data_IF_387924143119
#
_entry.id   IF_387924143119
#
_cell.length_a   1.000
_cell.length_b   1.000
_cell.length_c   1.000
_cell.angle_alpha   90.00
_cell.angle_beta   90.00
_cell.angle_gamma   90.00
#
_symmetry.space_group_name_H-M   'P 1'
#
loop_
_entity.id
_entity.type
_entity.pdbx_description
1 polymer ?
#
# COMPACT_ATOMS: atom_id res chain seq x y z
N UNK A 1 -1.48 -15.20 -3.76
CA UNK A 1 -1.91 -14.47 -3.13
C UNK A 1 -2.53 -13.41 -3.99
N UNK A 2 -4.04 -12.88 -4.30
CA UNK A 2 -4.03 -12.06 -5.08
C UNK A 2 -3.94 -10.37 -4.77
N UNK A 3 -2.86 -9.88 -5.63
CA UNK A 3 -2.74 -8.46 -5.28
C UNK A 3 -3.75 -7.67 -5.59
N UNK A 4 -3.19 -7.67 -7.14
CA UNK A 4 -4.04 -6.66 -8.59
C UNK A 4 -4.22 -7.74 -9.74
N UNK A 5 -5.20 -7.02 -10.70
CA UNK A 5 -5.37 -7.39 -11.89
C UNK A 5 -5.52 -6.01 -12.55
N UNK A 6 -4.65 -5.93 -13.82
CA UNK A 6 -4.69 -4.49 -15.03
C UNK A 6 -5.08 -5.37 -16.71
N UNK A 7 -5.95 -5.22 -16.90
CA UNK A 7 -5.71 -5.43 -18.63
C UNK A 7 -5.20 -4.47 -19.33
N UNK A 8 -4.82 -4.77 -20.31
CA UNK A 8 -3.78 -3.62 -21.25
C UNK A 8 -4.12 -4.30 -22.49
N UNK A 9 -4.97 -3.10 -23.16
CA UNK A 9 -6.30 -3.14 -24.30
C UNK A 9 -5.57 -3.30 -25.30
N UNK A 10 -3.58 -2.49 -25.11
CA UNK A 10 -3.20 -2.24 -26.79
C UNK A 10 -3.02 -3.94 -26.55
N UNK A 11 -1.92 -4.75 -25.85
CA UNK A 11 -1.75 -6.28 -26.29
C UNK A 11 -2.88 -7.27 -25.66
N UNK A 12 -4.12 -6.81 -25.61
CA UNK A 12 -5.23 -7.75 -25.41
C UNK A 12 -4.94 -8.76 -23.80
N UNK A 13 -3.99 -8.33 -22.95
CA UNK A 13 -3.42 -9.04 -22.01
C UNK A 13 -4.20 -8.58 -20.41
N UNK A 14 -4.71 -9.94 -19.83
CA UNK A 14 -4.76 -9.57 -18.23
C UNK A 14 -3.42 -9.56 -17.27
N UNK A 15 -2.78 -8.46 -16.82
CA UNK A 15 -1.99 -8.58 -16.08
C UNK A 15 -2.30 -9.17 -14.36
N UNK A 16 -1.90 -10.23 -13.98
CA UNK A 16 -1.82 -10.66 -12.18
C UNK A 16 -0.86 -10.88 -11.95
N UNK A 17 -1.13 -9.91 -10.59
CA UNK A 17 -0.52 -9.95 -9.39
C UNK A 17 -0.35 -10.45 -8.66
N UNK A 18 0.20 -11.46 -7.98
CA UNK A 18 -0.22 -12.25 -6.52
C UNK A 18 1.49 -12.14 -6.03
N UNK A 19 0.54 -12.54 -4.56
CA UNK A 19 2.22 -12.95 -3.62
C UNK A 19 2.48 -14.79 -3.72
N UNK A 20 3.46 -14.78 -3.97
CA UNK A 20 4.45 -16.21 -3.61
C UNK A 20 4.02 -16.74 -2.40
N UNK A 21 4.65 -18.17 -2.28
CA UNK A 21 5.32 -18.75 -1.34
C UNK A 21 6.10 -18.35 -0.29
N UNK A 22 7.07 -17.39 -1.39
CA UNK A 22 8.51 -16.80 -0.64
C UNK A 22 7.86 -15.10 -0.21
N UNK A 23 6.92 -14.80 -0.36
CA UNK A 23 6.20 -13.65 0.18
C UNK A 23 6.84 -12.69 -1.02
N UNK A 24 7.03 -13.06 -2.20
CA UNK A 24 7.82 -12.01 -3.27
C UNK A 24 6.31 -11.97 -4.13
N UNK A 25 6.22 -10.55 -5.04
CA UNK A 25 5.16 -10.54 -5.95
C UNK A 25 5.79 -11.07 -7.46
N UNK A 26 4.50 -11.70 -7.76
CA UNK A 26 4.79 -12.81 -9.06
C UNK A 26 4.02 -12.11 -10.28
N UNK A 27 4.01 -11.75 -11.12
CA UNK A 27 3.06 -11.65 -12.69
C UNK A 27 2.88 -12.47 -13.37
N UNK A 28 1.98 -12.72 -13.93
CA UNK A 28 1.24 -13.44 -14.62
C UNK A 28 0.54 -12.61 -15.86
N UNK A 29 0.59 -13.04 -17.39
CA UNK A 29 -0.13 -12.27 -18.64
C UNK A 29 -0.75 -13.13 -18.96
N UNK A 30 -2.05 -13.43 -18.99
CA UNK A 30 -3.17 -14.38 -19.54
C UNK A 30 -3.54 -13.12 -21.02
N UNK A 31 -3.20 -14.16 -22.25
CA UNK A 31 -4.14 -13.60 -23.77
C UNK A 31 -5.37 -13.45 -22.99
N UNK A 32 -6.00 -12.41 -22.99
CA UNK A 32 -7.61 -12.05 -23.72
C UNK A 32 -8.10 -11.02 -24.28
N UNK A 33 -8.41 -11.89 -25.67
CA UNK A 33 -8.96 -11.18 -26.77
C UNK A 33 -9.94 -10.27 -27.04
N UNK A 34 -10.86 -11.01 -25.99
CA UNK A 34 -12.36 -10.45 -26.29
C UNK A 34 -13.02 -10.80 -25.05
N UNK A 35 -12.77 -9.86 -23.58
CA UNK A 35 -13.35 -9.96 -22.63
C UNK A 35 -14.54 -10.01 -22.55
N UNK A 36 -15.30 -11.20 -21.62
CA UNK A 36 -16.64 -10.78 -21.85
C UNK A 36 -17.50 -10.32 -20.66
N UNK A 37 -18.17 -9.69 -20.09
CA UNK A 37 -19.33 -9.58 -18.94
C UNK A 37 -20.60 -10.29 -19.57
N UNK A 38 -21.00 -10.77 -18.02
CA UNK A 38 -22.68 -11.05 -17.94
C UNK A 38 -23.39 -9.86 -17.65
N UNK A 39 -24.52 -10.10 -18.32
CA UNK A 39 -25.49 -8.81 -18.54
C UNK A 39 -26.87 -10.04 -18.07
N UNK A 40 -27.83 -9.17 -17.54
CA UNK A 40 -29.10 -9.35 -17.57
C UNK A 40 -29.57 -8.94 -19.16
N UNK A 41 -30.85 -10.29 -19.48
CA UNK A 41 -31.35 -10.48 -20.99
C UNK A 41 -32.79 -10.35 -20.72
N UNK A 42 -33.57 -10.40 -21.53
CA UNK A 42 -35.05 -10.96 -21.56
C UNK A 42 -35.32 -12.44 -21.75
N UNK A 43 -36.24 -12.70 -20.98
CA UNK A 43 -36.46 -14.31 -21.62
C UNK A 43 -36.12 -14.88 -22.67
N UNK A 44 -36.49 -14.51 -23.81
CA UNK A 44 -36.48 -14.48 -25.28
C UNK A 44 -35.70 -13.42 -26.45
N UNK A 45 -34.77 -13.79 -25.27
CA UNK A 45 -33.56 -13.60 -25.64
C UNK A 45 -32.44 -14.95 -26.52
N UNK A 46 -32.21 -14.49 -27.79
CA UNK A 46 -31.44 -15.99 -28.61
C UNK A 46 -30.34 -15.72 -28.08
N UNK A 47 -29.57 -14.60 -27.46
CA UNK A 47 -28.27 -14.64 -26.74
C UNK A 47 -28.14 -15.21 -25.52
N UNK A 48 -29.57 -15.34 -24.76
CA UNK A 48 -29.62 -16.13 -22.94
C UNK A 48 -28.73 -17.26 -23.04
N UNK A 49 -27.77 -17.35 -21.21
CA UNK A 49 -26.95 -18.23 -21.39
C UNK A 49 -28.18 -19.19 -20.89
N UNK A 50 -27.86 -20.85 -21.39
CA UNK A 50 -29.04 -21.79 -21.20
C UNK A 50 -29.27 -22.27 -19.95
N UNK A 51 -27.65 -22.54 -19.37
CA UNK A 51 -27.47 -22.59 -17.39
C UNK A 51 -27.73 -21.78 -16.65
N UNK A 52 -27.28 -20.85 -16.76
CA UNK A 52 -26.75 -19.55 -15.64
C UNK A 52 -28.08 -18.46 -15.93
N UNK A 53 -28.19 -18.08 -14.62
CA UNK A 53 -29.13 -16.78 -14.34
C UNK A 53 -28.28 -15.89 -13.19
N UNK A 54 -29.20 -14.94 -13.42
CA UNK A 54 -28.26 -14.05 -12.09
C UNK A 54 -28.74 -14.15 -10.61
N UNK A 55 -28.12 -14.03 -9.54
CA UNK A 55 -28.14 -14.79 -8.26
C UNK A 55 -29.75 -14.24 -8.02
N UNK A 56 -30.43 -13.14 -8.54
CA UNK A 56 -31.75 -12.87 -8.53
C UNK A 56 -32.57 -13.19 -9.29
N UNK A 57 -32.42 -14.42 -9.99
CA UNK A 57 -33.03 -15.13 -11.32
C UNK A 57 -33.50 -14.85 -12.32
N UNK A 58 -32.60 -13.53 -12.88
CA UNK A 58 -33.00 -13.01 -14.25
C UNK A 58 -31.76 -14.02 -15.03
N UNK A 59 -32.83 -13.83 -16.27
CA UNK A 59 -32.06 -14.25 -17.43
C UNK A 59 -30.40 -13.58 -17.93
N UNK A 60 -29.65 -14.24 -18.26
CA UNK A 60 -28.73 -13.62 -18.56
C UNK A 60 -27.57 -14.11 -19.86
N UNK A 61 -27.20 -13.19 -20.19
CA UNK A 61 -25.99 -13.14 -21.58
C UNK A 61 -24.99 -12.80 -21.42
N UNK A 62 -23.67 -13.02 -22.18
CA UNK A 62 -22.35 -12.43 -22.35
C UNK A 62 -22.36 -11.66 -23.38
N UNK A 63 -21.44 -10.55 -22.88
CA UNK A 63 -21.39 -9.28 -24.28
C UNK A 63 -19.93 -8.78 -24.28
N UNK A 64 -19.61 -8.71 -25.35
CA UNK A 64 -17.77 -8.41 -24.96
C UNK A 64 -17.66 -6.50 -25.01
N UNK A 65 -17.05 -6.30 -23.94
CA UNK A 65 -16.68 -5.32 -23.65
C UNK A 65 -14.96 -4.89 -23.61
N UNK A 66 -14.89 -3.85 -24.23
CA UNK A 66 -13.63 -3.37 -24.59
C UNK A 66 -12.66 -3.13 -23.16
N UNK A 67 -13.17 -2.94 -21.86
CA UNK A 67 -12.35 -2.68 -20.62
C UNK A 67 -13.39 -3.61 -19.82
N UNK A 68 -12.69 -4.66 -19.04
CA UNK A 68 -13.63 -5.50 -18.34
C UNK A 68 -13.49 -4.65 -17.25
N UNK A 69 -15.13 -4.87 -16.42
CA UNK A 69 -15.19 -4.11 -15.34
C UNK A 69 -14.73 -5.13 -14.03
N UNK A 70 -14.56 -5.03 -12.50
CA UNK A 70 -14.10 -6.46 -11.70
C UNK A 70 -14.86 -7.83 -11.78
N UNK A 71 -16.21 -7.56 -12.29
CA UNK A 71 -16.53 -8.97 -12.01
C UNK A 71 -16.35 -9.45 -13.77
N UNK A 72 -16.44 -8.92 -14.36
CA UNK A 72 -15.36 -9.98 -15.81
C UNK A 72 -14.04 -10.08 -15.40
N UNK A 73 -13.35 -9.57 -14.85
CA UNK A 73 -11.84 -10.03 -14.10
C UNK A 73 -12.32 -11.68 -13.47
N UNK A 74 -13.14 -11.16 -12.42
CA UNK A 74 -13.37 -12.47 -11.83
C UNK A 74 -13.70 -13.58 -12.34
N UNK A 75 -14.93 -13.61 -12.82
CA UNK A 75 -15.56 -14.86 -13.75
C UNK A 75 -14.50 -15.34 -14.66
N UNK A 76 -13.42 -14.47 -15.29
CA UNK A 76 -12.54 -14.65 -16.12
C UNK A 76 -11.30 -15.49 -14.71
N UNK A 77 -11.13 -15.20 -14.06
CA UNK A 77 -9.91 -16.11 -12.54
C UNK A 77 -10.36 -16.82 -12.14
N UNK A 78 -11.68 -17.05 -11.95
CA UNK A 78 -12.63 -18.09 -11.81
C UNK A 78 -12.50 -19.10 -12.73
N UNK A 79 -12.40 -19.08 -14.20
CA UNK A 79 -12.42 -20.11 -15.23
C UNK A 79 -10.97 -20.54 -15.38
N UNK A 80 -10.10 -20.26 -14.59
CA UNK A 80 -8.61 -20.27 -14.56
C UNK A 80 -8.56 -22.40 -13.88
N UNK A 81 -7.39 -22.65 -14.25
CA UNK A 81 -7.25 -24.32 -13.76
C UNK A 81 -7.29 -24.20 -12.33
N UNK A 82 -7.73 -25.18 -11.54
CA UNK A 82 -7.74 -24.95 -10.02
C UNK A 82 -5.99 -24.75 -10.07
N UNK A 83 -5.30 -25.60 -10.52
CA UNK A 83 -3.89 -24.97 -9.93
C UNK A 83 -3.89 -23.95 -10.00
N UNK A 84 -3.62 -23.07 -11.20
CA UNK A 84 -3.62 -21.14 -11.33
C UNK A 84 -4.33 -20.49 -10.19
N UNK A 85 -5.95 -20.79 -9.90
CA UNK A 85 -6.58 -20.74 -8.67
C UNK A 85 -6.00 -20.84 -7.53
N UNK A 86 -5.07 -21.69 -7.33
CA UNK A 86 -4.76 -21.79 -5.74
C UNK A 86 -3.48 -21.24 -5.83
N UNK A 87 -2.71 -20.99 -7.02
CA UNK A 87 -1.20 -20.10 -6.94
C UNK A 87 -1.87 -18.71 -7.23
N UNK A 88 -2.77 -18.57 -7.48
CA UNK A 88 -3.18 -16.93 -7.27
C UNK A 88 -3.79 -16.55 -6.02
N UNK A 89 -4.61 -17.67 -5.53
CA UNK A 89 -5.60 -17.13 -4.23
C UNK A 89 -4.87 -17.94 -2.89
N UNK A 90 -4.24 -18.84 -2.59
CA UNK A 90 -3.51 -19.29 -1.69
C UNK A 90 -3.09 -18.28 -0.77
N UNK A 91 -3.42 -18.30 0.39
CA UNK A 91 -2.66 -17.46 1.81
C UNK A 91 -1.26 -17.56 1.99
N UNK A 92 -0.20 -16.80 1.41
CA UNK A 92 0.71 -16.01 1.30
C UNK A 92 1.17 -15.22 2.46
N UNK A 93 2.08 -14.84 3.43
CA UNK A 93 2.87 -13.45 4.27
C UNK A 93 3.70 -12.80 3.29
N UNK A 94 3.50 -11.90 2.55
CA UNK A 94 4.17 -10.94 2.22
C UNK A 94 5.18 -10.38 3.08
N UNK A 95 6.35 -9.91 2.17
CA UNK A 95 7.67 -9.43 2.76
C UNK A 95 7.18 -7.95 3.21
N UNK A 96 7.05 -7.72 4.61
CA UNK A 96 6.33 -6.61 4.99
C UNK A 96 7.40 -4.97 5.15
N UNK A 97 7.81 -3.98 4.40
CA UNK A 97 8.47 -2.89 4.69
C UNK A 97 7.89 -2.04 5.88
N UNK A 98 8.63 -1.61 6.50
CA UNK A 98 7.81 -0.64 7.26
C UNK A 98 8.88 0.52 7.46
N UNK A 99 8.29 1.84 7.10
CA UNK A 99 8.67 3.00 6.16
C UNK A 99 8.11 4.30 7.22
N UNK A 100 8.97 5.03 7.64
CA UNK A 100 8.90 6.41 8.10
C UNK A 100 10.22 7.25 7.72
N UNK A 101 9.58 8.49 7.48
CA UNK A 101 10.43 9.68 7.08
C UNK A 101 10.21 10.76 7.91
N UNK A 102 11.60 11.58 7.60
CA UNK A 102 11.98 12.95 8.56
C UNK A 102 11.92 13.94 7.04
N UNK A 103 11.30 14.80 7.71
CA UNK A 103 11.12 16.31 6.64
C UNK A 103 11.82 17.89 7.92
N UNK A 104 12.41 18.42 6.79
CA UNK A 104 12.97 19.68 6.96
C UNK A 104 11.87 20.34 8.03
N UNK A 105 12.13 21.32 9.02
CA UNK A 105 11.13 21.73 9.51
C UNK A 105 11.70 23.16 9.93
N UNK A 106 10.74 24.15 9.04
CA UNK A 106 11.78 25.59 8.56
C UNK A 106 10.83 26.49 9.48
N UNK A 107 9.68 26.56 9.88
CA UNK A 107 9.30 27.42 10.50
C UNK A 107 8.42 27.13 11.92
N UNK A 108 8.11 27.54 12.85
CA UNK A 108 7.12 27.51 14.04
C UNK A 108 5.85 26.60 13.66
N UNK A 109 5.45 26.58 12.26
CA UNK A 109 4.29 26.67 12.25
C UNK A 109 3.60 24.97 12.10
N UNK A 110 4.75 23.90 12.44
CA UNK A 110 4.61 22.36 12.66
C UNK A 110 5.29 21.94 10.96
N UNK A 111 4.64 20.75 11.10
CA UNK A 111 5.03 19.71 9.64
C UNK A 111 4.58 20.50 8.76
N UNK A 112 5.21 19.90 7.30
CA UNK A 112 4.94 20.58 6.57
C UNK A 112 3.60 19.86 5.94
N UNK A 113 2.76 20.45 4.81
CA UNK A 113 1.52 19.74 4.18
C UNK A 113 2.61 19.17 3.43
N UNK A 114 1.86 17.73 3.26
CA UNK A 114 2.18 16.32 2.82
C UNK A 114 1.59 16.23 0.79
N UNK A 115 1.00 17.13 0.95
CA UNK A 115 -0.12 18.12 -0.44
C UNK A 115 -0.35 19.84 -0.63
N UNK A 116 -0.67 19.96 -1.73
CA UNK A 116 -1.33 21.17 -1.79
C UNK A 116 -2.83 21.53 -1.04
N UNK A 117 -2.69 22.22 -0.12
CA UNK A 117 -4.25 22.79 0.05
C UNK A 117 -4.67 23.61 -0.48
N UNK A 118 -5.90 23.29 -0.78
CA UNK A 118 -6.89 23.89 -2.10
C UNK A 118 -7.91 24.79 -0.92
N UNK A 119 -8.44 25.55 -2.12
CA UNK A 119 -10.71 26.42 -1.31
C UNK A 119 -11.31 25.41 -2.51
N UNK A 120 -12.44 26.11 -1.76
CA UNK A 120 -13.90 25.24 -2.28
C UNK A 120 -13.31 25.30 -3.96
N UNK A 121 -12.90 26.23 -4.78
CA UNK A 121 -12.45 26.71 -6.01
C UNK A 121 -11.62 26.58 -6.69
N UNK A 122 -11.15 25.34 -5.65
CA UNK A 122 -9.18 24.54 -6.17
C UNK A 122 -8.26 25.41 -6.22
N UNK A 123 -7.89 26.51 -6.08
CA UNK A 123 -7.17 27.32 -5.88
C UNK A 123 -5.94 27.13 -4.62
N UNK A 124 -4.96 26.57 -4.96
CA UNK A 124 -4.44 26.40 -3.97
C UNK A 124 -3.64 27.55 -3.05
N UNK A 125 -3.89 27.23 -1.35
CA UNK A 125 -4.58 28.21 -0.52
C UNK A 125 -2.56 27.88 0.27
N UNK A 126 -2.02 26.75 0.69
CA UNK A 126 -0.89 26.70 1.31
C UNK A 126 0.00 25.84 0.37
N UNK A 127 0.75 25.87 -0.41
CA UNK A 127 2.07 24.82 -0.79
C UNK A 127 2.56 23.60 0.22
N UNK A 128 1.91 22.31 -0.53
CA UNK A 128 2.61 21.12 -0.18
C UNK A 128 4.23 20.86 -0.26
N UNK A 129 4.53 19.68 0.21
CA UNK A 129 6.02 19.42 0.19
C UNK A 129 7.08 20.79 -0.11
N UNK A 130 6.83 21.31 0.89
CA UNK A 130 7.95 22.70 0.31
C UNK A 130 9.55 22.78 0.96
N UNK A 131 9.12 21.47 1.93
CA UNK A 131 10.56 21.28 2.58
C UNK A 131 11.26 19.95 2.37
N UNK A 132 12.44 19.87 2.08
CA UNK A 132 13.45 18.25 2.16
C UNK A 132 12.85 17.71 2.90
N UNK A 133 12.86 16.23 2.53
CA UNK A 133 13.59 14.65 3.15
C UNK A 133 14.35 15.14 3.41
N UNK A 134 14.94 14.55 5.04
CA UNK A 134 15.97 14.28 5.66
C UNK A 134 16.82 12.76 5.18
N UNK A 135 15.53 12.37 6.44
CA UNK A 135 15.92 10.65 6.00
C UNK A 135 14.61 10.17 5.47
N UNK A 136 15.05 8.78 5.86
CA UNK A 136 14.07 7.69 4.86
C UNK A 136 14.54 6.27 5.97
N UNK A 137 13.39 5.88 7.01
CA UNK A 137 14.02 4.93 7.46
C UNK A 137 13.17 3.44 6.98
N UNK A 138 13.91 2.53 6.77
CA UNK A 138 13.14 1.62 6.24
C UNK A 138 13.18 -0.04 7.21
N UNK A 139 12.37 -0.30 7.25
CA UNK A 139 12.77 -1.71 8.20
C UNK A 139 11.93 -3.02 8.18
N UNK A 140 12.57 -4.21 7.95
CA UNK A 140 11.86 -5.45 7.58
C UNK A 140 13.13 -6.56 8.08
N UNK A 141 12.34 -7.77 8.43
CA UNK A 141 13.07 -8.77 9.25
C UNK A 141 13.33 -8.33 10.58
N UNK A 142 14.73 -8.48 10.31
CA UNK A 142 15.89 -8.32 11.55
C UNK A 142 16.68 -7.24 10.80
N UNK A 143 16.17 -6.30 9.56
CA UNK A 143 16.88 -5.16 9.21
C UNK A 143 16.48 -3.35 9.54
N UNK A 144 17.81 -2.89 9.53
CA UNK A 144 17.07 -0.99 9.34
C UNK A 144 18.14 -0.71 8.97
N UNK A 145 17.53 -0.23 7.25
CA UNK A 145 18.20 0.54 6.58
C UNK A 145 17.61 2.21 6.69
N UNK A 146 18.99 3.14 6.60
CA UNK A 146 18.38 3.93 6.89
C UNK A 146 19.20 5.22 5.90
N UNK A 147 18.56 6.42 5.05
CA UNK A 147 18.91 6.65 4.50
C UNK A 147 19.04 8.19 4.68
N UNK A 148 19.91 8.78 4.29
CA UNK A 148 20.35 9.96 4.80
C UNK A 148 21.27 11.05 3.98
N UNK A 149 21.25 12.69 4.22
CA UNK A 149 22.20 13.20 3.85
C UNK A 149 23.57 13.65 4.29
N UNK A 150 23.64 13.62 5.73
CA UNK A 150 24.84 13.90 6.67
C UNK A 150 25.26 12.55 6.30
N UNK A 151 26.81 12.53 6.85
CA UNK A 151 27.81 11.90 7.32
C UNK A 151 27.29 10.90 8.00
N UNK A 152 27.46 9.68 8.39
CA UNK A 152 27.26 8.80 9.74
C UNK A 152 28.76 7.78 9.83
N UNK A 153 29.77 8.29 10.27
CA UNK A 153 30.85 7.03 10.77
C UNK A 153 30.36 5.63 11.53
N UNK A 154 30.96 4.38 11.34
CA UNK A 154 30.71 3.61 11.37
C UNK A 154 30.75 3.35 13.17
N UNK A 155 31.25 3.92 13.96
CA UNK A 155 31.04 3.96 15.23
C UNK A 155 29.50 4.51 15.96
N UNK A 156 29.35 5.46 14.96
CA UNK A 156 27.81 6.01 15.25
C UNK A 156 26.78 4.93 14.85
N UNK A 157 26.91 4.41 13.67
CA UNK A 157 26.39 3.41 13.54
C UNK A 157 26.14 2.23 14.69
N UNK A 158 27.36 1.90 14.94
CA UNK A 158 27.25 1.01 16.12
C UNK A 158 26.33 1.36 17.52
N UNK A 159 26.46 2.54 17.77
CA UNK A 159 25.90 2.98 18.98
C UNK A 159 24.52 3.05 18.64
N UNK A 160 23.68 3.71 17.71
CA UNK A 160 22.20 3.45 17.17
C UNK A 160 21.92 2.14 16.98
N UNK A 161 22.58 1.28 16.59
CA UNK A 161 21.89 0.02 16.54
C UNK A 161 21.66 -0.93 18.05
N UNK A 162 23.14 -0.95 18.80
CA UNK A 162 23.10 -1.12 20.02
C UNK A 162 21.76 0.32 21.31
N UNK A 163 21.88 0.84 21.24
CA UNK A 163 20.77 1.98 21.44
C UNK A 163 19.51 0.87 21.00
N UNK A 164 18.94 0.68 19.20
CA UNK A 164 18.17 0.33 19.19
C UNK A 164 17.81 -1.17 19.73
N UNK A 165 18.46 -1.91 19.77
CA UNK A 165 18.41 -3.53 20.30
C UNK A 165 18.52 -3.51 21.73
N UNK A 166 18.93 -2.87 22.39
CA UNK A 166 18.69 -2.49 23.87
C UNK A 166 17.07 -1.75 23.84
N UNK A 167 16.60 -1.02 23.80
CA UNK A 167 15.40 -0.05 23.70
C UNK A 167 14.75 -1.75 23.30
N UNK A 168 14.76 -2.63 22.36
CA UNK A 168 13.70 -3.53 21.66
C UNK A 168 14.15 -4.99 22.59
N UNK A 169 14.92 -5.03 23.24
CA UNK A 169 15.45 -6.48 24.36
C UNK A 169 14.37 -7.31 24.65
N UNK A 170 13.47 -6.64 24.83
CA UNK A 170 12.33 -7.80 25.85
C UNK A 170 11.41 -8.60 24.63
N UNK A 171 11.93 -8.37 23.22
CA UNK A 171 11.44 -8.83 21.85
C UNK A 171 12.58 -9.72 21.52
N UNK A 172 13.54 -10.08 21.92
CA UNK A 172 14.70 -10.84 21.79
C UNK A 172 15.31 -10.69 20.16
N UNK A 173 15.00 -9.35 19.55
CA UNK A 173 15.26 -8.83 18.51
C UNK A 173 17.11 -8.88 18.50
N UNK A 174 17.68 -8.84 17.52
CA UNK A 174 18.74 -8.27 17.04
C UNK A 174 18.80 -7.92 15.59
N UNK A 175 18.95 -6.69 15.43
CA UNK A 175 18.49 -5.45 14.28
C UNK A 175 20.01 -5.20 14.12
N UNK A 176 20.42 -5.58 12.42
CA UNK A 176 21.09 -5.14 11.97
C UNK A 176 21.05 -3.76 11.07
N UNK A 177 22.19 -2.55 11.47
CA UNK A 177 21.74 -1.14 10.88
C UNK A 177 22.92 -1.24 9.51
N UNK A 178 22.34 -0.56 8.44
CA UNK A 178 22.81 -0.23 7.20
C UNK A 178 22.35 1.22 7.15
N UNK A 179 23.51 2.20 7.34
CA UNK A 179 23.29 3.72 6.98
C UNK A 179 23.79 3.52 5.11
N UNK A 180 22.65 4.72 4.66
CA UNK A 180 23.38 4.74 2.94
C UNK A 180 23.25 6.38 3.11
N UNK A 181 24.17 7.03 2.86
CA UNK A 181 24.58 8.66 2.75
C UNK A 181 24.21 8.97 1.12
N UNK A 182 23.33 9.76 0.84
CA UNK A 182 23.66 10.71 -0.57
C UNK A 182 24.02 11.55 -0.54
N UNK A 183 24.02 12.51 -1.87
CA UNK A 183 24.75 13.62 -1.72
C UNK A 183 23.59 14.87 -1.68
N UNK A 184 22.53 14.52 -2.67
CA UNK A 184 21.46 15.17 -1.92
C UNK A 184 20.12 14.28 -1.87
N UNK A 185 19.09 15.07 -1.99
CA UNK A 185 17.62 14.78 -1.24
C UNK A 185 17.78 14.54 -2.42
N UNK A 186 17.42 14.93 -3.78
CA UNK A 186 17.11 13.88 -5.53
C UNK A 186 17.63 12.54 -5.76
N UNK A 187 19.04 12.54 -5.78
CA UNK A 187 19.69 11.43 -5.41
C UNK A 187 19.33 10.33 -4.28
N UNK A 188 18.55 10.41 -2.78
CA UNK A 188 18.40 9.60 -2.23
C UNK A 188 16.78 9.57 -2.38
N UNK A 189 15.82 10.07 -3.31
CA UNK A 189 14.57 9.99 -3.68
C UNK A 189 14.56 9.36 -4.69
N UNK A 190 15.64 9.63 -5.51
CA UNK A 190 15.33 8.83 -6.79
C UNK A 190 16.05 7.04 -6.94
N UNK A 191 16.92 6.91 -5.92
CA UNK A 191 17.22 5.45 -5.32
C UNK A 191 16.07 4.87 -4.81
N UNK A 192 15.27 5.74 -3.60
CA UNK A 192 13.96 5.08 -2.99
C UNK A 192 13.18 4.75 -3.99
N UNK A 193 12.83 5.58 -4.64
CA UNK A 193 11.66 5.39 -6.15
C UNK A 193 12.22 4.42 -6.91
N UNK A 194 13.74 4.49 -7.65
CA UNK A 194 14.00 3.40 -8.91
C UNK A 194 14.62 2.36 -8.28
N UNK A 195 15.31 1.94 -7.18
CA UNK A 195 16.14 1.02 -6.90
C UNK A 195 15.15 0.09 -5.56
N UNK A 196 14.51 0.87 -4.65
CA UNK A 196 14.27 0.01 -3.39
C UNK A 196 13.03 -0.29 -3.68
N UNK A 197 11.90 0.87 -4.02
CA UNK A 197 10.61 0.62 -3.54
C UNK A 197 9.60 -1.12 -4.61
N UNK A 198 10.89 -1.07 -6.11
CA UNK A 198 10.47 -1.89 -7.14
C UNK A 198 10.79 -3.44 -6.64
N UNK A 199 11.60 -3.85 -5.17
CA UNK A 199 11.82 -4.79 -4.85
C UNK A 199 10.98 -5.00 -3.58
N UNK A 200 10.62 -3.95 -3.00
CA UNK A 200 9.23 -3.80 -1.83
C UNK A 200 8.02 -4.49 -2.00
N UNK A 201 7.53 -5.91 -1.41
CA UNK A 201 6.30 -5.97 -1.84
C UNK A 201 5.42 -5.84 -1.09
N UNK A 202 5.17 -4.88 0.01
CA UNK A 202 4.19 -4.82 0.74
C UNK A 202 4.80 -3.36 2.11
N UNK A 203 4.05 -1.95 1.50
CA UNK A 203 5.13 -0.93 1.82
C UNK A 203 4.08 -0.66 3.14
N UNK A 204 4.60 -0.25 4.01
CA UNK A 204 3.50 0.34 5.09
C UNK A 204 4.21 1.28 6.56
N UNK A 205 3.78 1.93 6.66
CA UNK A 205 3.77 3.21 8.36
C UNK A 205 2.91 2.99 9.00
N UNK A 206 3.02 4.21 10.08
CA UNK A 206 2.19 5.13 10.60
C UNK A 206 1.46 6.41 9.99
N UNK A 207 0.57 6.69 10.01
CA UNK A 207 -0.40 7.45 8.89
C UNK A 207 0.46 7.72 7.83
N UNK A 208 0.57 6.41 7.26
CA UNK A 208 1.90 6.65 5.84
C UNK A 208 1.00 6.85 4.58
N UNK A 209 0.00 6.75 4.48
CA UNK A 209 -1.25 6.95 3.23
C UNK A 209 -1.31 8.45 3.40
N UNK A 210 -1.37 8.94 4.57
CA UNK A 210 -1.93 10.57 4.59
C UNK A 210 -0.66 11.46 5.06
N UNK A 211 0.23 11.02 5.22
CA UNK A 211 1.44 11.80 5.20
C UNK A 211 2.93 11.35 4.38
N UNK A 212 3.70 10.07 4.73
CA UNK A 212 5.27 9.85 4.09
C UNK A 212 4.76 9.23 2.90
N UNK A 213 3.95 8.62 2.62
CA UNK A 213 3.59 8.46 1.29
C UNK A 213 2.95 9.15 0.21
N UNK A 214 2.33 10.07 0.58
CA UNK A 214 1.96 11.21 -0.45
C UNK A 214 3.32 12.30 0.00
N UNK A 215 3.66 12.85 0.88
CA UNK A 215 5.00 13.58 1.05
C UNK A 215 5.91 13.27 0.03
N UNK A 216 6.35 11.76 0.39
CA UNK A 216 7.42 11.53 -0.79
C UNK A 216 6.71 11.30 -2.62
N UNK A 217 5.54 10.79 -2.56
CA UNK A 217 4.74 10.85 -4.11
C UNK A 217 4.94 13.04 -4.79
N UNK A 218 4.77 13.66 -3.90
CA UNK A 218 4.36 14.73 -4.02
C UNK A 218 5.95 15.48 -4.22
N UNK A 219 6.61 15.49 -3.25
CA UNK A 219 7.83 15.72 -3.53
C UNK A 219 9.00 15.08 -4.37
N UNK A 220 8.81 13.96 -5.32
CA UNK A 220 9.31 13.47 -5.80
C UNK A 220 8.81 14.52 -7.10
N UNK A 221 8.23 14.75 -7.59
CA UNK A 221 7.49 15.40 -8.99
C UNK A 221 7.79 16.75 -8.94
N UNK A 222 8.30 17.19 -7.58
CA UNK A 222 8.78 18.66 -7.63
C UNK A 222 10.84 18.53 -7.90
N UNK A 223 11.16 17.89 -7.57
CA UNK A 223 12.78 17.51 -7.40
C UNK A 223 13.42 17.42 -9.06
N UNK A 224 14.24 18.00 -9.27
CA UNK A 224 15.13 17.97 -10.49
C UNK A 224 16.51 17.94 -10.32
N UNK A 225 17.11 17.45 -11.58
CA UNK A 225 18.56 17.22 -11.26
C UNK A 225 19.29 17.49 -13.09
N UNK A 226 19.74 18.65 -12.49
CA UNK A 226 20.82 18.86 -14.26
C UNK A 226 22.43 17.99 -13.98
N UNK A 227 22.78 17.37 -15.10
CA UNK A 227 23.44 16.53 -14.87
C UNK A 227 24.39 16.72 -16.64
N UNK A 228 25.33 17.37 -16.98
CA UNK A 228 26.10 17.47 -17.93
C UNK A 228 24.68 18.07 -19.16
N UNK A 229 24.58 19.23 -18.69
CA UNK A 229 23.15 19.53 -19.70
C UNK A 229 21.77 18.99 -19.99
N UNK A 230 21.82 18.10 -18.89
CA UNK A 230 20.35 17.19 -19.28
C UNK A 230 19.63 16.64 -17.87
N UNK A 231 18.25 17.03 -17.74
CA UNK A 231 18.02 17.58 -16.99
C UNK A 231 17.16 15.72 -16.64
N UNK A 232 17.17 15.35 -15.06
CA UNK A 232 16.70 14.53 -14.29
C UNK A 232 15.73 14.45 -13.68
N UNK A 233 14.51 13.88 -13.67
CA UNK A 233 13.30 13.78 -12.61
C UNK A 233 13.16 12.64 -12.67
N UNK A 234 12.77 12.44 -11.23
CA UNK A 234 12.01 11.33 -10.48
C UNK A 234 10.43 11.25 -11.07
N UNK A 235 9.86 9.98 -11.22
CA UNK A 235 9.07 9.55 -11.84
C UNK A 235 8.33 9.06 -10.93
N UNK A 236 7.49 8.60 -10.00
CA UNK A 236 7.36 8.01 -9.19
C UNK A 236 6.38 6.70 -9.52
N UNK A 237 6.01 6.60 -10.84
CA UNK A 237 5.45 5.47 -11.39
C UNK A 237 6.34 4.42 -11.89
N UNK A 238 7.71 4.67 -11.67
CA UNK A 238 8.71 3.78 -11.56
C UNK A 238 8.65 2.93 -10.52
N UNK A 239 7.80 3.07 -9.36
CA UNK A 239 8.25 1.74 -8.22
C UNK A 239 6.70 0.96 -8.84
N UNK A 240 6.05 1.21 -9.55
CA UNK A 240 5.04 0.19 -9.85
C UNK A 240 5.65 -0.51 -11.05
N UNK A 241 4.88 -2.22 -10.87
CA UNK A 241 5.69 -2.93 -12.40
C UNK A 241 4.89 -2.94 -13.90
N UNK A 242 4.00 -2.04 -13.42
CA UNK A 242 3.56 -2.03 -14.85
C UNK A 242 3.54 -0.17 -14.83
N UNK A 243 4.18 0.05 -14.28
CA UNK A 243 4.54 2.02 -14.52
C UNK A 243 3.25 2.49 -14.81
N UNK A 244 2.57 2.24 -13.29
CA UNK A 244 0.95 3.15 -13.60
C UNK A 244 0.99 3.40 -11.84
N UNK A 245 0.18 4.44 -11.36
CA UNK A 245 -0.01 4.85 -10.18
C UNK A 245 -1.75 5.03 -10.36
N UNK A 246 -2.31 4.28 -9.12
CA UNK A 246 -3.69 3.84 -9.38
C UNK A 246 -4.04 4.99 -7.98
N UNK A 247 -5.47 5.44 -8.44
CA UNK A 247 -6.05 6.18 -7.23
C UNK A 247 -6.67 5.56 -6.59
N UNK A 248 -6.61 5.26 -5.21
CA UNK A 248 -7.38 4.36 -4.04
C UNK A 248 -7.93 5.89 -3.28
N UNK A 249 -9.27 4.70 -3.07
CA UNK A 249 -10.28 5.15 -1.96
C UNK A 249 -10.82 6.94 -2.09
N UNK A 250 -9.83 7.80 -2.45
CA UNK A 250 -10.50 9.08 -3.20
C UNK A 250 -8.72 9.53 -4.00
N UNK A 251 -9.45 10.70 -4.79
CA UNK A 251 -8.59 11.14 -5.81
C UNK A 251 -6.72 11.45 -5.37
N UNK A 252 -7.03 11.79 -3.93
CA UNK A 252 -5.63 12.39 -3.26
C UNK A 252 -4.43 11.30 -3.35
N UNK A 253 -4.95 9.96 -2.89
CA UNK A 253 -4.14 8.82 -2.94
C UNK A 253 -3.43 8.25 -4.36
N UNK A 254 -1.96 7.84 -4.54
CA UNK A 254 -1.87 7.25 -5.84
C UNK A 254 -0.74 6.38 -5.36
N UNK A 255 -1.28 5.05 -5.47
CA UNK A 255 -0.32 4.23 -5.07
C UNK A 255 0.20 3.25 -6.35
N UNK A 256 1.34 2.49 -6.18
CA UNK A 256 1.81 1.41 -7.81
C UNK A 256 0.67 0.98 -7.86
N UNK A 257 0.66 0.46 -8.81
CA UNK A 257 0.24 -0.61 -9.21
C UNK A 257 0.96 -2.07 -8.94
N UNK A 258 0.20 -3.38 -8.89
CA UNK A 258 0.75 -4.55 -8.44
C UNK A 258 1.87 -4.07 -7.16
N UNK A 259 1.54 -3.36 -6.22
CA UNK A 259 2.82 -3.18 -5.06
C UNK A 259 1.07 -3.09 -3.76
N UNK A 260 1.73 -3.11 -2.43
CA UNK A 260 0.55 -3.02 -1.54
C UNK A 260 1.33 -1.98 -0.44
N UNK A 261 0.15 -1.23 -0.40
CA UNK A 261 0.44 0.14 0.46
C UNK A 261 -0.65 0.35 1.66
N UNK A 262 -0.42 -0.31 2.87
CA UNK A 262 -0.98 0.22 3.83
C UNK A 262 -1.31 1.42 4.21
N UNK A 263 -2.00 1.73 5.30
CA UNK A 263 -2.13 3.09 6.46
C UNK A 263 -1.49 2.22 7.62
N UNK A 264 -0.53 2.05 8.81
CA UNK A 264 -0.98 1.23 9.79
C UNK A 264 -2.09 1.46 10.43
N UNK A 265 -2.30 2.98 10.70
CA UNK A 265 -2.90 3.61 11.80
C UNK A 265 -4.26 3.03 10.74
N UNK A 266 -4.68 3.10 9.99
CA UNK A 266 -5.80 2.81 9.66
C UNK A 266 -6.43 1.15 9.79
N UNK A 267 -5.26 0.35 9.72
CA UNK A 267 -5.68 -0.45 9.77
C UNK A 267 -6.08 -0.99 11.21
N UNK A 268 -5.24 -0.20 12.43
CA UNK A 268 -5.36 -0.31 13.72
C UNK A 268 -6.77 0.00 14.13
N UNK A 269 -7.26 0.97 13.51
CA UNK A 269 -8.23 1.48 13.55
C UNK A 269 -9.60 0.79 13.05
N UNK A 270 -9.22 0.12 11.88
CA UNK A 270 -10.36 -0.69 11.33
C UNK A 270 -10.18 -2.54 12.29
N UNK A 271 -8.96 -3.09 12.07
CA UNK A 271 -9.01 -4.25 12.78
C UNK A 271 -8.78 -4.16 14.46
N UNK A 272 -8.88 -3.08 15.48
CA UNK A 272 -8.52 -3.45 16.71
C UNK A 272 -9.75 -3.33 17.34
N UNK A 273 -10.19 -4.76 17.76
CA UNK A 273 -11.51 -4.68 18.13
C UNK A 273 -11.62 -4.57 19.84
N UNK A 274 -10.25 -4.80 20.37
CA UNK A 274 -10.15 -4.67 21.81
C UNK A 274 -10.24 -3.65 22.04
N UNK A 275 -10.50 -2.21 21.76
CA UNK A 275 -10.43 -0.97 22.53
C UNK A 275 -11.80 -0.54 21.61
N UNK A 276 -13.10 -0.43 22.66
CA UNK A 276 -14.05 0.15 22.34
C UNK A 276 -14.42 1.83 22.07
N UNK A 277 -13.72 2.31 22.44
CA UNK A 277 -13.10 3.86 22.39
C UNK A 277 -11.84 3.99 21.89
N UNK A 278 -11.57 4.69 20.82
CA UNK A 278 -10.41 4.55 20.60
C UNK A 278 -9.70 6.24 21.03
N UNK A 279 -9.29 6.33 21.78
CA UNK A 279 -8.84 8.18 22.76
C UNK A 279 -8.25 8.36 21.51
N UNK A 280 -7.16 7.70 21.17
CA UNK A 280 -6.40 8.80 20.51
C UNK A 280 -5.27 7.58 19.38
N UNK A 281 -4.97 8.08 17.83
CA UNK A 281 -4.50 7.11 16.75
C UNK A 281 -3.01 8.03 16.66
N UNK A 282 -2.33 8.44 17.90
CA UNK A 282 -1.17 8.61 17.84
C UNK A 282 -0.12 7.21 17.91
N UNK A 283 0.90 7.42 17.33
CA UNK A 283 1.97 6.32 17.56
C UNK A 283 2.76 6.02 19.05
N UNK A 284 2.55 7.11 19.58
CA UNK A 284 3.47 7.04 21.43
C UNK A 284 2.02 6.37 21.91
N UNK A 285 0.43 6.84 21.45
CA UNK A 285 -0.19 6.69 22.61
C UNK A 285 0.03 4.88 22.48
N UNK A 286 -0.65 4.03 21.17
CA UNK A 286 -0.85 2.93 20.63
C UNK A 286 -0.23 2.03 20.48
N UNK A 287 1.60 2.36 20.50
CA UNK A 287 2.44 2.05 20.92
C UNK A 287 2.27 1.67 22.87
N UNK A 288 2.44 2.48 23.39
CA UNK A 288 2.34 1.96 24.72
C UNK A 288 0.80 1.53 25.01
N UNK A 289 0.33 1.27 24.95
CA UNK A 289 -1.02 0.61 24.47
C UNK A 289 -0.83 -1.07 24.42
N UNK A 290 -0.51 -1.27 23.26
CA UNK A 290 -0.70 -2.28 22.93
C UNK A 290 0.58 -3.40 22.73
N UNK A 291 2.07 -2.58 22.96
CA UNK A 291 2.76 -3.28 23.36
C UNK A 291 3.85 -2.96 24.33
N UNK A 292 3.38 -1.84 25.23
CA UNK A 292 4.23 -1.36 26.33
C UNK A 292 5.44 -0.27 25.91
N UNK A 293 5.45 0.27 25.08
CA UNK A 293 6.94 1.21 24.76
C UNK A 293 6.25 2.42 24.03
N UNK A 294 6.74 3.41 23.75
CA UNK A 294 6.83 5.19 24.39
C UNK A 294 7.70 5.22 22.74
N UNK A 295 7.59 6.14 22.11
CA UNK A 295 8.64 7.13 21.39
C UNK A 295 9.58 7.53 22.18
N UNK A 296 11.18 7.59 21.60
CA UNK A 296 11.85 8.61 22.30
C UNK A 296 11.61 10.02 22.30
N UNK A 297 11.86 10.41 23.52
CA UNK A 297 11.66 11.47 24.02
C UNK A 297 13.18 12.09 23.42
N UNK A 298 13.12 13.38 23.02
CA UNK A 298 13.52 14.37 23.19
C UNK A 298 13.64 15.64 23.13
N UNK A 299 14.27 16.95 23.60
CA UNK A 299 14.62 17.91 23.36
C UNK A 299 14.60 18.66 22.50
N UNK A 300 13.43 19.96 22.66
CA UNK A 300 13.72 21.14 21.35
C UNK A 300 12.90 20.64 19.98
N UNK A 301 13.06 21.38 19.38
CA UNK A 301 13.06 20.75 17.78
C UNK A 301 13.38 19.51 17.05
N UNK A 302 12.68 18.84 15.83
CA UNK A 302 12.89 17.74 15.32
C UNK A 302 14.33 18.37 14.05
N UNK A 303 14.48 19.72 13.67
CA UNK A 303 15.37 20.22 12.80
C UNK A 303 16.50 20.46 13.96
N UNK A 304 16.04 21.16 15.20
CA UNK A 304 17.58 21.41 16.35
C UNK A 304 17.93 19.99 16.44
N UNK A 305 16.99 18.90 16.29
CA UNK A 305 18.16 17.64 16.65
C UNK A 305 18.83 17.07 15.81
N UNK A 306 18.14 17.22 14.01
CA UNK A 306 19.22 16.95 13.10
C UNK A 306 20.30 17.95 13.02
N UNK A 307 20.34 19.14 13.37
CA UNK A 307 21.49 20.15 13.23
C UNK A 307 22.66 19.19 14.09
N UNK A 308 22.55 19.89 15.56
CA UNK A 308 23.24 19.64 16.97
C UNK A 308 23.30 18.10 17.43
N UNK A 309 22.41 17.19 17.01
CA UNK A 309 22.54 15.75 17.60
C UNK A 309 22.08 15.01 16.72
N UNK A 310 22.82 14.50 15.64
CA UNK A 310 22.06 13.42 14.64
C UNK A 310 22.04 12.24 14.41
N UNK A 311 22.84 11.89 15.80
CA UNK A 311 23.04 10.47 16.15
C UNK A 311 21.95 9.99 16.64
N UNK A 312 21.33 10.81 17.92
CA UNK A 312 19.66 10.90 18.29
C UNK A 312 18.78 10.97 17.26
N UNK A 313 18.79 11.66 16.50
CA UNK A 313 18.11 11.73 15.23
C UNK A 313 17.87 10.86 14.58
N UNK A 314 18.88 9.89 14.17
CA UNK A 314 18.57 8.80 13.17
C UNK A 314 18.59 8.00 14.10
N UNK A 315 18.56 7.96 15.27
CA UNK A 315 18.12 6.44 16.46
C UNK A 315 16.80 6.92 16.78
N UNK A 316 15.54 8.45 16.57
CA UNK A 316 14.60 8.44 17.58
C UNK A 316 13.85 7.81 15.30
N UNK A 317 14.21 8.30 14.15
CA UNK A 317 13.64 7.68 12.86
C UNK A 317 14.20 6.08 12.91
N UNK A 318 14.96 5.42 13.26
CA UNK A 318 14.82 3.72 13.37
C UNK A 318 13.67 3.25 14.58
N UNK A 319 13.38 3.76 15.92
CA UNK A 319 12.88 3.71 16.49
C UNK A 319 11.34 3.71 16.04
N UNK A 320 10.81 4.70 15.16
CA UNK A 320 10.00 4.99 15.10
C UNK A 320 9.34 3.59 14.28
N UNK A 321 9.88 3.62 12.78
CA UNK A 321 9.85 2.45 12.06
C UNK A 321 9.84 1.19 12.84
N UNK A 322 10.70 0.54 13.59
CA UNK A 322 10.73 -0.79 14.46
C UNK A 322 9.38 -0.45 15.67
N UNK A 323 8.89 0.82 16.07
CA UNK A 323 7.06 0.43 16.54
C UNK A 323 6.22 0.00 15.86
N UNK A 324 6.31 0.61 14.82
CA UNK A 324 4.99 -0.11 13.81
C UNK A 324 5.62 -1.55 13.36
N UNK A 325 6.15 -1.96 13.15
CA UNK A 325 6.75 -3.34 12.89
C UNK A 325 6.30 -3.95 14.51
N UNK A 326 7.18 -3.84 15.70
CA UNK A 326 6.47 -4.76 16.86
C UNK A 326 5.07 -4.48 17.04
N UNK A 327 4.61 -3.52 16.74
CA UNK A 327 2.89 -3.58 16.46
C UNK A 327 2.16 -4.48 15.76
N UNK A 328 3.14 -4.81 14.47
CA UNK A 328 2.38 -5.78 13.49
C UNK A 328 2.91 -7.03 14.32
N UNK A 329 3.76 -7.04 14.69
CA UNK A 329 4.38 -8.49 14.99
C UNK A 329 3.44 -8.82 16.44
N UNK A 330 2.58 -8.23 17.34
CA UNK A 330 1.96 -8.29 18.28
C UNK A 330 0.22 -8.80 17.79
N UNK A 331 0.00 -7.92 16.80
CA UNK A 331 -1.20 -7.69 15.97
C UNK A 331 -1.42 -8.33 14.96
N UNK A 332 -0.73 -8.22 14.16
CA UNK A 332 -0.60 -8.58 12.47
C UNK A 332 -1.89 -8.32 11.73
N UNK A 333 -1.99 -7.00 11.86
CA UNK A 333 -3.57 -6.97 10.99
C UNK A 333 -3.21 -6.47 9.52
N UNK A 334 -2.18 -6.63 8.94
CA UNK A 334 -1.97 -7.14 7.52
C UNK A 334 -2.54 -8.55 7.12
N UNK A 335 -2.48 -9.52 8.09
CA UNK A 335 -2.64 -10.82 7.77
C UNK A 335 -4.07 -11.38 7.99
N UNK A 336 -4.65 -10.33 8.55
CA UNK A 336 -6.35 -10.60 8.76
C UNK A 336 -6.82 -9.67 7.23
N UNK A 337 -6.28 -8.67 7.11
CA UNK A 337 -6.56 -8.34 5.58
C UNK A 337 -6.03 -9.51 4.30
N UNK A 338 -5.13 -9.59 4.13
CA UNK A 338 -4.78 -10.93 3.41
C UNK A 338 -5.48 -12.18 3.26
N UNK A 339 -5.74 -12.26 4.59
CA UNK A 339 -6.58 -14.11 4.88
C UNK A 339 -8.17 -13.64 3.97
N UNK A 340 -8.91 -12.31 4.78
CA UNK A 340 -10.21 -12.05 4.40
C UNK A 340 -10.10 -12.20 2.44
N UNK A 341 -8.95 -11.16 1.53
CA UNK A 341 -8.71 -11.10 0.54
C UNK A 341 -8.22 -12.85 -0.40
N UNK A 342 -7.65 -13.59 0.53
CA UNK A 342 -7.62 -15.33 0.21
C UNK A 342 -8.72 -15.98 -0.12
N UNK A 343 -9.66 -15.74 1.25
CA UNK A 343 -11.04 -16.62 1.33
C UNK A 343 -12.59 -15.55 0.52
N UNK A 344 -12.10 -14.55 0.29
CA UNK A 344 -13.12 -14.27 -0.51
C UNK A 344 -12.91 -13.64 -2.35
N UNK A 345 -11.66 -14.30 -2.42
CA UNK A 345 -10.84 -14.40 -3.63
C UNK A 345 -11.00 -13.31 -4.67
N UNK A 346 -11.00 -12.02 -3.46
CA UNK A 346 -10.52 -10.45 -4.33
C UNK A 346 -9.31 -10.04 -4.15
N UNK A 347 -9.29 -8.59 -4.66
CA UNK A 347 -8.09 -8.49 -4.99
C UNK A 347 -7.99 -7.37 -3.37
N UNK A 348 -7.11 -7.17 -2.78
CA UNK A 348 -6.46 -6.60 -1.29
C UNK A 348 -7.15 -5.61 -1.74
N UNK A 349 -7.32 -4.26 -2.96
CA UNK A 349 -7.79 -3.44 -2.82
C UNK A 349 -9.20 -3.04 -2.52
N UNK A 350 -10.24 -4.70 -2.64
CA UNK A 350 -10.93 -4.14 -2.78
C UNK A 350 -12.08 -4.69 -0.96
N UNK A 351 -10.77 -5.58 -0.29
CA UNK A 351 -10.63 -5.73 0.84
C UNK A 351 -11.60 -4.45 1.84
N UNK A 352 -10.44 -3.51 1.60
CA UNK A 352 -10.81 -2.41 2.24
C UNK A 352 -11.89 -1.23 1.21
N UNK A 353 -12.72 -0.45 2.20
CA UNK A 353 -13.77 0.25 1.62
C UNK A 353 -13.31 1.64 1.46
N UNK A 354 -13.75 2.32 0.28
CA UNK A 354 -13.46 3.58 -0.26
C UNK A 354 -13.84 4.34 0.63
N UNK A 355 -14.96 3.78 1.41
CA UNK A 355 -14.17 4.91 2.63
C UNK A 355 -13.26 5.00 3.69
N UNK A 356 -12.62 5.66 4.46
CA UNK A 356 -11.82 5.47 5.60
C UNK A 356 -12.09 4.64 6.34
N UNK A 357 -11.25 4.35 6.85
CA UNK A 357 -11.43 3.23 7.98
C UNK A 357 -12.46 2.03 8.04
N UNK A 358 -13.19 1.94 6.69
CA UNK A 358 -14.13 0.61 7.13
C UNK A 358 -13.60 -1.05 6.32
N UNK A 359 -14.12 -1.88 6.67
CA UNK A 359 -14.45 -3.04 5.72
C UNK A 359 -14.97 -2.69 4.09
N UNK A 360 -14.77 -3.60 2.88
CA UNK A 360 -15.31 -3.27 1.89
C UNK A 360 -16.13 -4.86 2.15
N UNK A 361 -17.54 -4.49 2.84
CA UNK A 361 -18.05 -5.57 3.52
C UNK A 361 -19.26 -6.18 2.07
N UNK A 362 -19.46 -5.33 1.23
CA UNK A 362 -19.87 -5.27 0.17
C UNK A 362 -19.17 -6.40 -1.25
N UNK A 363 -18.01 -5.75 -1.57
CA UNK A 363 -16.98 -7.32 -2.42
C UNK A 363 -16.73 -7.81 -1.62
N UNK A 364 -16.60 -8.15 -0.27
CA UNK A 364 -16.16 -9.56 0.32
C UNK A 364 -17.26 -9.64 0.57
N UNK A 365 -18.48 -9.42 0.63
CA UNK A 365 -19.92 -10.67 0.82
C UNK A 365 -19.64 -11.02 -0.83
N UNK A 366 -19.70 -10.42 -1.77
CA UNK A 366 -19.71 -10.60 -2.98
C UNK A 366 -19.26 -11.70 -3.56
N UNK A 367 -17.52 -11.64 -3.26
CA UNK A 367 -16.69 -12.76 -3.52
C UNK A 367 -16.93 -14.23 -3.02
N UNK A 368 -17.41 -14.11 -1.33
CA UNK A 368 -17.73 -15.39 -1.14
C UNK A 368 -18.83 -16.22 -1.70
N UNK A 369 -19.73 -15.63 -2.13
CA UNK A 369 -21.08 -16.00 -2.47
C UNK A 369 -20.63 -15.94 -3.88
N UNK A 370 -19.52 -15.43 -4.86
CA UNK A 370 -19.71 -15.73 -6.05
C UNK A 370 -19.17 -17.34 -6.38
N UNK A 371 -18.39 -18.21 -6.22
CA UNK A 371 -18.23 -19.38 -6.28
C UNK A 371 -19.40 -20.34 -5.91
N UNK A 372 -19.98 -19.79 -4.59
CA UNK A 372 -21.14 -20.82 -4.20
C UNK A 372 -22.28 -20.86 -5.16
N UNK A 373 -22.92 -19.74 -5.37
CA UNK A 373 -23.81 -19.30 -6.74
C UNK A 373 -23.61 -20.08 -7.88
N UNK A 374 -22.00 -19.81 -8.64
CA UNK A 374 -21.87 -20.46 -10.05
C UNK A 374 -22.15 -21.83 -9.81
N UNK A 375 -21.13 -22.36 -8.63
CA UNK A 375 -21.18 -24.24 -8.39
C UNK A 375 -22.22 -24.90 -7.98
N UNK A 376 -23.51 -24.24 -7.54
CA UNK A 376 -24.25 -24.89 -6.53
C UNK A 376 -25.44 -24.50 -7.11
N UNK A 377 -25.52 -23.37 -7.74
CA UNK A 377 -26.96 -22.54 -8.38
C UNK A 377 -27.06 -22.09 -9.71
N UNK A 378 -25.91 -22.39 -10.30
CA UNK A 378 -26.01 -21.87 -11.60
C UNK A 378 -26.20 -20.30 -11.69
N UNK A 379 -25.93 -19.44 -10.82
CA UNK A 379 -26.22 -17.76 -10.79
C UNK A 379 -24.75 -17.28 -10.67
N UNK A 380 -25.18 -16.23 -11.29
CA UNK A 380 -23.92 -15.71 -11.76
C UNK A 380 -24.09 -14.17 -10.59
N UNK A 381 -23.02 -13.45 -9.93
CA UNK A 381 -23.52 -12.31 -9.36
C UNK A 381 -22.40 -11.00 -10.30
N UNK A 382 -23.39 -9.99 -10.51
CA UNK A 382 -22.85 -8.72 -11.28
C UNK A 382 -23.35 -7.91 -11.34
N UNK A 383 -23.14 -6.28 -11.64
CA UNK A 383 -23.87 -5.71 -11.28
C UNK A 383 -24.85 -5.17 -12.89
N UNK A 384 -25.93 -5.21 -12.44
CA UNK A 384 -26.65 -4.28 -13.78
C UNK A 384 -26.23 -3.43 -14.11
N UNK A 385 -26.05 -2.54 -14.94
CA UNK A 385 -25.84 -1.30 -15.32
C UNK A 385 -27.09 -0.63 -15.08
N UNK A 386 -27.61 0.15 -14.42
CA UNK A 386 -28.97 0.99 -14.05
C UNK A 386 -28.71 1.94 -15.17
N UNK A 387 -29.84 1.65 -16.13
CA UNK A 387 -30.41 2.85 -17.18
C UNK A 387 -30.66 4.14 -16.55
N UNK A 388 -28.95 5.11 -16.61
CA UNK A 388 -29.04 5.70 -16.30
C UNK A 388 -30.69 6.82 -17.15
N UNK A 389 -31.71 6.73 -16.33
CA UNK A 389 -32.92 7.66 -16.37
C UNK A 389 -32.72 9.06 -16.32
#
# INVERSE_FOLDING_TARGET
MLIETQYLSNSKKLVVSYIDKTGDIKLKYYDWDNPMKYVACDDNDPLRHPDFKSWDGKHVKQIEVAQPDRYATYEFLDSLSDKEKNEIFEFHVPKIYFIDIETEITDTSGFPEAADVKDSDGNVTKEGTTTQVLSISIVYDDKIILLGLKEMPEDMQDRIIKNTNKYFEKYNTNYKLKYIKYEDEFDMMYAFFNKMVPKMACLTGWNFLNYDWLYLVNRSRKLKKWVNGKEYVIDPRVSSLTKKLNKVWSTEFEIPAHRMIFDYMQLYEICDTTIKIKESSKLEFVSNKLIGLEKIKYNGSLQKLYEDDFETFMYYNAVDSVLVQKIHDAKNYISIIYAISSLSRIKITDVLSKAKNNLGTLAITEGVLRHRFKDQMNAIIFKDDEKEG
#
